data_IF_282018465170
#
_entry.id   IF_282018465170
#
_cell.length_a   1.000
_cell.length_b   1.000
_cell.length_c   1.000
_cell.angle_alpha   90.00
_cell.angle_beta   90.00
_cell.angle_gamma   90.00
#
_symmetry.space_group_name_H-M   'P 1'
#
loop_
_entity.id
_entity.type
_entity.pdbx_description
1 polymer ?
#
# COMPACT_ATOMS: atom_id res chain seq x y z
N UNK A 1 -19.55 56.16 -11.36
CA UNK A 1 -20.58 55.32 -10.14
C UNK A 1 -21.51 55.45 -10.83
N UNK A 2 -22.42 54.42 -11.46
CA UNK A 2 -23.22 54.88 -12.20
C UNK A 2 -24.66 53.80 -11.71
N UNK A 3 -25.64 54.33 -11.38
CA UNK A 3 -26.73 54.10 -10.86
C UNK A 3 -26.99 52.29 -10.69
N UNK A 4 -27.22 51.57 -9.86
CA UNK A 4 -27.59 50.21 -9.77
C UNK A 4 -29.01 50.84 -9.53
N UNK A 5 -29.83 51.55 -10.38
CA UNK A 5 -31.44 50.87 -10.50
C UNK A 5 -31.77 49.59 -10.62
N UNK A 6 -31.47 48.51 -9.39
CA UNK A 6 -31.68 47.03 -9.09
C UNK A 6 -32.95 46.77 -9.89
N UNK A 7 -32.72 45.98 -11.05
CA UNK A 7 -33.85 44.76 -11.56
C UNK A 7 -34.53 44.39 -9.81
N UNK A 8 -35.32 44.92 -8.88
CA UNK A 8 -36.37 44.39 -7.78
C UNK A 8 -37.44 43.53 -8.37
N UNK A 9 -36.73 42.17 -8.61
CA UNK A 9 -37.43 41.06 -8.74
C UNK A 9 -38.02 40.15 -7.68
N UNK A 10 -39.39 39.81 -7.57
CA UNK A 10 -40.10 39.04 -6.72
C UNK A 10 -40.20 37.84 -7.11
N UNK A 11 -40.26 36.74 -6.53
CA UNK A 11 -40.53 35.24 -6.91
C UNK A 11 -40.17 34.51 -5.76
N UNK A 12 -40.01 32.68 -6.24
CA UNK A 12 -39.97 32.02 -5.28
C UNK A 12 -38.35 31.72 -5.40
N UNK A 13 -37.96 31.57 -4.18
CA UNK A 13 -36.53 31.43 -3.86
C UNK A 13 -36.46 29.52 -4.04
N UNK A 14 -35.54 29.05 -5.28
CA UNK A 14 -35.54 27.82 -4.94
C UNK A 14 -34.80 26.95 -3.86
N UNK A 15 -33.61 27.82 -3.10
CA UNK A 15 -33.79 27.06 -1.86
C UNK A 15 -34.39 26.63 -0.86
N UNK A 16 -35.35 27.98 -0.91
CA UNK A 16 -36.62 27.90 0.07
C UNK A 16 -37.32 27.02 -0.12
N UNK A 17 -37.44 26.83 -1.06
CA UNK A 17 -38.57 25.61 -1.64
C UNK A 17 -38.14 24.24 -1.94
N UNK A 18 -36.88 24.13 -1.64
CA UNK A 18 -36.48 22.30 -2.01
C UNK A 18 -36.36 22.04 -0.19
N UNK A 19 -35.21 23.29 0.68
CA UNK A 19 -35.39 23.04 1.83
C UNK A 19 -36.32 23.15 2.95
N UNK A 20 -36.82 23.95 2.76
CA UNK A 20 -38.17 24.30 3.73
C UNK A 20 -39.46 24.24 3.43
N UNK A 21 -39.90 23.79 1.86
CA UNK A 21 -40.81 23.86 1.16
C UNK A 21 -41.99 24.93 1.34
N UNK A 22 -41.18 26.20 1.38
CA UNK A 22 -41.29 27.14 1.77
C UNK A 22 -41.45 28.40 0.17
N UNK A 23 -42.78 28.38 -0.11
CA UNK A 23 -43.23 28.53 -2.14
C UNK A 23 -43.52 30.51 -1.78
N UNK A 24 -43.23 30.83 -0.39
CA UNK A 24 -43.85 31.97 -0.57
C UNK A 24 -42.83 33.37 -1.38
N UNK A 25 -43.39 34.31 -1.99
CA UNK A 25 -42.85 35.33 -2.72
C UNK A 25 -41.99 36.52 -1.78
N UNK A 26 -40.72 36.63 -2.25
CA UNK A 26 -40.09 37.08 -1.59
C UNK A 26 -38.91 37.92 -2.75
N UNK A 27 -38.15 39.14 -2.05
CA UNK A 27 -37.44 39.63 -2.87
C UNK A 27 -36.32 39.03 -3.22
N UNK A 28 -35.98 39.12 -4.71
CA UNK A 28 -34.89 37.79 -4.88
C UNK A 28 -33.62 39.21 -5.88
N UNK A 29 -32.24 38.26 -5.43
CA UNK A 29 -31.14 38.81 -6.00
C UNK A 29 -30.46 37.89 -6.37
N UNK A 30 -29.79 38.58 -7.65
CA UNK A 30 -29.18 37.58 -8.41
C UNK A 30 -27.54 37.60 -7.69
N UNK A 31 -27.20 36.07 -8.11
CA UNK A 31 -25.99 35.85 -7.81
C UNK A 31 -24.73 35.98 -8.96
N UNK A 32 -23.62 36.69 -8.20
CA UNK A 32 -22.88 37.28 -8.69
C UNK A 32 -21.88 36.25 -9.65
N UNK A 33 -21.92 34.55 -9.21
CA UNK A 33 -21.03 34.27 -10.09
C UNK A 33 -22.13 32.85 -11.11
N UNK A 34 -22.98 32.17 -10.15
CA UNK A 34 -23.76 31.54 -11.10
C UNK A 34 -25.28 32.47 -12.14
N UNK A 35 -25.32 33.64 -11.82
CA UNK A 35 -26.17 34.60 -12.14
C UNK A 35 -27.61 34.08 -11.89
N UNK A 36 -28.27 32.87 -11.13
CA UNK A 36 -29.59 32.72 -10.75
C UNK A 36 -29.58 33.60 -9.95
N UNK A 37 -31.40 33.35 -9.30
CA UNK A 37 -32.11 34.26 -8.17
C UNK A 37 -32.04 33.71 -7.25
N UNK A 38 -31.79 34.42 -5.86
CA UNK A 38 -32.25 33.87 -4.74
C UNK A 38 -32.76 35.08 -3.45
N UNK A 39 -33.43 34.80 -2.87
CA UNK A 39 -33.32 35.78 -1.70
C UNK A 39 -32.27 35.93 -0.70
N UNK A 40 -32.14 36.97 -0.06
CA UNK A 40 -31.31 37.55 1.05
C UNK A 40 -30.30 36.50 1.43
N UNK A 41 -31.05 35.33 2.48
CA UNK A 41 -30.84 34.67 3.06
C UNK A 41 -29.93 33.12 2.22
N UNK A 42 -30.35 33.16 1.01
CA UNK A 42 -29.55 32.60 0.21
C UNK A 42 -28.39 32.89 -1.41
N UNK A 43 -29.05 34.65 -1.47
CA UNK A 43 -27.62 34.87 -2.02
C UNK A 43 -26.87 34.38 -2.52
N UNK A 44 -25.69 34.45 -0.94
CA UNK A 44 -24.20 34.19 -0.65
C UNK A 44 -24.05 32.67 -1.30
N UNK A 45 -23.15 32.72 -2.44
CA UNK A 45 -22.77 30.88 -2.96
C UNK A 45 -22.06 30.56 -1.43
N UNK A 46 -22.16 28.77 -1.98
CA UNK A 46 -21.83 28.02 -0.69
C UNK A 46 -21.08 27.09 -1.13
N UNK A 47 -20.10 26.17 -0.34
CA UNK A 47 -19.21 25.53 -1.56
C UNK A 47 -19.98 23.81 -1.77
N UNK A 48 -20.05 23.83 -3.06
CA UNK A 48 -19.96 22.15 -3.60
C UNK A 48 -19.20 21.03 -2.91
N UNK A 49 -19.48 20.93 -1.54
CA UNK A 49 -18.72 19.56 -0.88
C UNK A 49 -19.19 18.50 -0.80
N UNK A 50 -18.74 17.75 -0.86
CA UNK A 50 -19.72 16.49 0.30
C UNK A 50 -18.76 16.35 1.67
N UNK A 51 -19.48 16.24 2.48
CA UNK A 51 -18.93 15.37 3.98
C UNK A 51 -17.71 14.61 3.85
N UNK A 52 -17.64 13.38 2.91
CA UNK A 52 -16.78 12.62 2.80
C UNK A 52 -15.23 13.63 1.86
N UNK A 53 -15.80 14.06 1.36
CA UNK A 53 -14.38 15.29 0.88
C UNK A 53 -14.28 15.71 2.05
N UNK A 54 -14.57 16.61 2.45
CA UNK A 54 -14.12 16.99 4.32
C UNK A 54 -13.25 16.29 4.59
N UNK A 55 -13.88 14.91 5.10
CA UNK A 55 -13.51 13.86 6.15
C UNK A 55 -11.99 13.53 5.31
N UNK A 56 -11.73 13.30 3.92
CA UNK A 56 -10.60 12.53 3.25
C UNK A 56 -9.74 13.81 3.51
N UNK A 57 -9.70 15.23 3.65
CA UNK A 57 -8.72 15.94 3.81
C UNK A 57 -7.71 15.83 4.30
N UNK A 58 -6.71 15.84 4.02
CA UNK A 58 -5.03 15.31 5.04
C UNK A 58 -4.79 16.97 5.60
N UNK A 59 -5.02 17.71 5.07
CA UNK A 59 -4.32 19.08 5.86
C UNK A 59 -5.43 19.44 6.50
N UNK A 60 -4.91 19.57 8.14
CA UNK A 60 -5.74 19.89 9.05
C UNK A 60 -6.56 21.31 8.92
N UNK A 61 -5.76 22.32 8.07
CA UNK A 61 -6.26 23.76 8.44
C UNK A 61 -7.12 23.97 7.39
N UNK A 62 -6.99 22.95 5.95
CA UNK A 62 -7.94 23.28 4.97
C UNK A 62 -9.25 22.16 5.37
N UNK A 63 -8.94 21.07 6.16
CA UNK A 63 -10.23 20.89 6.18
C UNK A 63 -11.26 21.61 7.88
N UNK A 64 -10.23 22.50 8.33
CA UNK A 64 -12.04 23.24 9.43
C UNK A 64 -12.15 24.22 7.97
N UNK A 65 -11.45 24.98 7.45
CA UNK A 65 -12.17 25.94 6.55
C UNK A 65 -12.94 25.28 5.95
N UNK A 66 -12.67 23.99 5.16
CA UNK A 66 -13.72 23.60 4.58
C UNK A 66 -15.46 23.29 5.47
N UNK A 67 -15.02 22.99 6.75
CA UNK A 67 -15.88 22.80 7.37
C UNK A 67 -16.44 23.85 8.00
N UNK A 68 -15.96 24.89 8.23
CA UNK A 68 -17.09 26.19 8.77
C UNK A 68 -17.70 26.38 7.57
N UNK A 69 -17.55 26.60 5.89
CA UNK A 69 -18.00 26.97 4.78
C UNK A 69 -18.97 25.70 4.99
N UNK A 70 -19.09 24.62 4.84
CA UNK A 70 -19.96 23.56 4.60
C UNK A 70 -20.89 24.32 5.93
N UNK A 71 -20.45 24.20 7.35
CA UNK A 71 -21.74 24.67 8.46
C UNK A 71 -22.39 25.69 8.43
N UNK A 72 -21.82 26.64 7.24
CA UNK A 72 -22.24 28.05 7.37
C UNK A 72 -24.10 27.86 7.27
N UNK A 73 -24.67 29.13 7.64
CA UNK A 73 -26.35 28.80 7.50
C UNK A 73 -26.91 29.84 6.56
N UNK A 74 -27.73 29.21 5.63
CA UNK A 74 -28.01 30.00 4.38
C UNK A 74 -27.08 29.48 3.24
N UNK A 75 -27.31 30.29 2.29
CA UNK A 75 -26.28 30.09 0.92
C UNK A 75 -27.04 29.14 -0.19
N UNK A 76 -26.60 29.26 -1.44
CA UNK A 76 -26.76 28.38 -2.35
C UNK A 76 -25.37 27.55 -2.51
N UNK A 77 -25.70 26.24 -3.17
CA UNK A 77 -25.08 25.48 -4.09
C UNK A 77 -24.07 25.85 -5.16
N UNK A 78 -23.24 26.84 -5.17
CA UNK A 78 -22.21 27.39 -6.14
C UNK A 78 -21.00 26.75 -6.83
N UNK A 79 -21.31 25.97 -8.01
CA UNK A 79 -20.09 25.55 -8.77
C UNK A 79 -19.06 26.67 -9.45
N UNK A 80 -19.60 27.79 -9.50
CA UNK A 80 -18.62 28.40 -10.60
C UNK A 80 -17.66 29.26 -8.99
N UNK A 81 -18.47 29.71 -7.95
CA UNK A 81 -17.94 30.45 -7.18
C UNK A 81 -17.06 28.76 -6.41
N UNK A 82 -17.11 27.73 -6.48
CA UNK A 82 -16.58 26.60 -5.37
C UNK A 82 -14.84 26.24 -6.61
N UNK A 83 -15.15 26.54 -7.66
CA UNK A 83 -13.52 26.45 -8.48
C UNK A 83 -13.01 27.80 -8.11
N UNK A 84 -13.59 29.31 -8.10
CA UNK A 84 -12.59 30.39 -7.42
C UNK A 84 -12.44 30.33 -6.13
N UNK A 85 -12.91 29.62 -4.81
CA UNK A 85 -12.87 29.59 -4.15
C UNK A 85 -11.62 28.45 -3.82
N UNK A 86 -11.27 27.50 -4.85
CA UNK A 86 -9.99 26.52 -4.62
C UNK A 86 -8.89 27.38 -5.55
N UNK A 87 -9.27 27.63 -6.59
CA UNK A 87 -8.18 28.57 -7.23
C UNK A 87 -7.26 29.66 -6.46
N UNK A 88 -8.05 30.90 -5.57
CA UNK A 88 -7.81 31.47 -4.61
C UNK A 88 -7.03 30.75 -3.94
N UNK A 89 -7.41 29.61 -3.04
CA UNK A 89 -6.54 29.08 -1.65
C UNK A 89 -5.46 28.53 -2.30
N UNK A 90 -5.46 27.80 -3.53
CA UNK A 90 -3.82 27.40 -4.04
C UNK A 90 -3.19 28.74 -4.55
N UNK A 91 -3.68 29.93 -5.05
CA UNK A 91 -2.81 31.08 -4.83
C UNK A 91 -1.68 31.03 -3.34
N UNK A 92 -3.09 31.28 -2.65
CA UNK A 92 -2.51 32.15 -1.02
C UNK A 92 -1.74 31.18 -0.60
N UNK A 93 -2.06 29.59 -0.84
CA UNK A 93 -0.48 28.59 -0.11
C UNK A 93 0.56 28.66 -0.87
N UNK A 94 0.68 28.80 -2.55
CA UNK A 94 1.58 29.13 -2.84
C UNK A 94 2.58 30.25 -2.63
N UNK A 95 1.76 31.67 -2.02
CA UNK A 95 2.26 32.99 -1.88
C UNK A 95 2.90 32.51 -0.44
N UNK A 96 2.29 31.62 0.60
CA UNK A 96 2.86 31.46 1.93
C UNK A 96 4.04 30.67 2.02
N UNK A 97 3.79 29.69 1.00
CA UNK A 97 5.33 28.35 0.69
C UNK A 97 6.19 29.52 -0.03
N UNK A 98 6.12 30.08 -0.85
CA UNK A 98 7.74 31.39 -1.17
C UNK A 98 7.72 32.38 0.09
N UNK A 99 6.97 32.63 0.67
CA UNK A 99 7.18 33.56 2.25
C UNK A 99 8.16 32.55 2.83
N UNK A 100 7.50 31.77 3.14
CA UNK A 100 8.11 30.46 4.30
C UNK A 100 9.66 30.02 3.79
N UNK A 101 10.01 29.97 2.11
CA UNK A 101 11.12 29.88 1.90
C UNK A 101 12.09 30.48 1.68
N UNK A 102 12.20 31.80 1.64
CA UNK A 102 12.48 33.10 1.58
C UNK A 102 12.95 33.33 3.38
N UNK A 103 12.35 32.99 3.89
CA UNK A 103 12.65 33.20 5.76
C UNK A 103 13.65 31.91 5.75
N UNK A 104 13.43 30.49 5.38
CA UNK A 104 14.45 29.71 5.66
C UNK A 104 15.85 30.05 4.98
N UNK A 105 15.74 30.84 3.51
CA UNK A 105 17.20 30.87 2.97
C UNK A 105 17.75 32.34 3.82
N UNK A 106 17.01 33.11 4.17
CA UNK A 106 17.56 34.05 5.73
C UNK A 106 18.72 33.79 6.30
N UNK A 107 17.74 32.56 7.19
CA UNK A 107 18.29 31.93 8.23
C UNK A 107 19.48 30.94 7.55
N UNK A 108 19.72 30.39 6.83
CA UNK A 108 20.59 29.44 6.11
C UNK A 108 21.92 30.77 5.58
N UNK A 109 21.94 32.23 5.28
CA UNK A 109 22.60 32.99 5.03
C UNK A 109 23.34 33.16 6.41
N UNK A 110 22.61 33.86 7.46
CA UNK A 110 23.23 33.61 8.67
C UNK A 110 23.99 32.98 9.30
N UNK A 111 23.66 31.55 9.44
CA UNK A 111 24.37 30.28 9.65
C UNK A 111 25.46 30.01 9.27
N UNK A 112 25.51 30.75 7.71
CA UNK A 112 26.94 30.39 7.00
C UNK A 112 27.75 31.26 7.59
N UNK A 113 27.21 32.46 7.39
CA UNK A 113 28.49 34.25 8.19
C UNK A 113 28.64 33.68 9.66
N UNK A 114 27.48 32.95 10.54
CA UNK A 114 28.31 32.81 12.01
C UNK A 114 29.21 31.84 12.05
N UNK A 115 29.41 30.91 11.30
CA UNK A 115 30.25 29.70 10.86
C UNK A 115 31.69 30.50 10.42
N UNK A 116 31.89 31.33 9.60
CA UNK A 116 32.99 31.88 9.02
C UNK A 116 33.80 32.70 10.55
N UNK A 117 32.74 33.45 11.16
CA UNK A 117 33.13 34.30 12.51
C UNK A 117 34.32 33.13 12.95
N UNK A 118 33.34 32.11 14.03
CA UNK A 118 33.64 31.58 14.77
C UNK A 118 35.04 30.41 13.93
N UNK A 119 35.46 30.35 13.01
CA UNK A 119 37.08 30.09 12.73
C UNK A 119 37.97 30.56 12.72
N UNK A 120 37.92 31.82 12.84
CA UNK A 120 39.00 32.74 13.18
C UNK A 120 39.88 32.84 15.00
N UNK A 121 38.67 32.42 15.63
CA UNK A 121 39.29 31.97 16.91
C UNK A 121 39.96 30.73 17.26
N UNK A 122 41.51 30.84 17.07
CA UNK A 122 42.35 29.79 17.05
C UNK A 122 42.29 29.23 18.43
N UNK A 123 41.28 28.13 18.80
CA UNK A 123 41.51 26.84 19.72
C UNK A 123 42.55 26.37 19.85
N UNK A 124 43.22 25.97 21.34
CA UNK A 124 44.53 24.97 21.78
C UNK A 124 43.81 23.97 21.43
N UNK A 125 44.55 22.99 20.84
CA UNK A 125 44.63 21.43 20.45
C UNK A 125 45.07 20.75 21.60
N UNK A 126 43.80 20.33 22.29
CA UNK A 126 44.40 19.61 23.43
C UNK A 126 43.64 18.06 22.72
N UNK A 127 44.60 17.03 21.90
CA UNK A 127 44.23 16.01 21.89
C UNK A 127 43.68 14.80 22.39
N UNK A 128 42.21 13.94 22.20
CA UNK A 128 42.31 12.90 22.59
C UNK A 128 42.21 12.27 21.77
N UNK A 129 42.29 10.97 20.77
CA UNK A 129 42.46 10.46 19.71
C UNK A 129 41.40 8.89 20.82
N UNK A 130 40.09 8.55 19.92
CA UNK A 130 39.31 7.56 19.93
C UNK A 130 39.86 6.42 19.46
N UNK A 131 40.30 5.48 20.18
CA UNK A 131 40.12 4.34 19.00
C UNK A 131 39.04 3.29 18.96
N UNK A 132 38.47 3.51 17.64
CA UNK A 132 37.42 2.56 16.97
C UNK A 132 37.96 1.01 16.85
N UNK A 133 37.41 0.15 17.85
CA UNK A 133 37.65 -1.51 17.45
C UNK A 133 37.07 -1.45 16.04
N UNK A 134 38.28 -2.28 15.39
CA UNK A 134 37.89 -3.10 13.86
C UNK A 134 36.85 -3.72 14.11
N UNK A 135 35.73 -3.66 12.88
CA UNK A 135 34.75 -4.52 12.83
C UNK A 135 35.45 -6.36 11.98
N UNK A 136 35.85 -5.95 11.75
CA UNK A 136 36.96 -6.95 11.00
C UNK A 136 37.28 -8.18 11.84
N UNK A 137 37.70 -7.59 12.96
CA UNK A 137 37.84 -8.41 14.02
C UNK A 137 37.39 -10.07 14.65
N UNK A 138 35.70 -9.36 14.25
CA UNK A 138 34.36 -9.91 14.92
C UNK A 138 33.96 -11.32 14.39
N UNK A 139 34.53 -10.49 12.96
CA UNK A 139 33.93 -12.22 12.05
C UNK A 139 34.82 -13.15 11.74
N UNK A 140 35.88 -13.17 12.31
CA UNK A 140 36.94 -14.40 12.18
C UNK A 140 36.72 -15.04 12.93
N UNK A 141 36.46 -14.63 14.07
CA UNK A 141 36.14 -15.82 15.46
C UNK A 141 35.14 -16.54 15.35
N UNK A 142 33.70 -16.61 14.26
CA UNK A 142 32.68 -16.74 14.41
C UNK A 142 33.23 -18.17 13.24
N UNK A 143 33.98 -18.19 12.23
CA UNK A 143 33.51 -19.20 11.45
C UNK A 143 34.75 -19.81 11.20
N UNK A 144 34.90 -21.09 11.92
CA UNK A 144 36.01 -22.27 12.19
C UNK A 144 35.67 -23.08 11.42
N UNK A 145 36.97 -22.90 10.83
CA UNK A 145 37.30 -24.14 9.37
C UNK A 145 36.58 -25.21 9.31
N UNK A 146 35.71 -26.02 8.84
CA UNK A 146 35.45 -26.92 7.86
C UNK A 146 33.60 -26.79 7.23
N UNK A 147 34.07 -27.01 5.51
CA UNK A 147 33.23 -27.30 4.33
C UNK A 147 31.57 -27.26 4.64
N UNK A 148 31.17 -26.02 4.81
CA UNK A 148 29.95 -25.67 4.35
C UNK A 148 30.50 -24.07 3.45
N UNK A 149 30.23 -24.21 1.83
CA UNK A 149 30.34 -23.01 0.95
C UNK A 149 29.92 -22.06 1.73
N UNK A 150 30.79 -20.51 2.24
CA UNK A 150 30.15 -19.35 2.82
C UNK A 150 29.07 -19.24 1.90
N UNK A 151 29.56 -19.16 0.96
CA UNK A 151 27.91 -18.82 -0.49
C UNK A 151 26.53 -19.69 0.35
N UNK A 152 26.44 -20.76 0.78
CA UNK A 152 24.99 -21.74 1.19
C UNK A 152 24.54 -21.02 2.41
N UNK A 153 25.59 -20.55 3.33
CA UNK A 153 25.35 -19.72 4.66
C UNK A 153 24.71 -18.60 4.42
N UNK A 154 25.70 -17.71 3.80
CA UNK A 154 25.37 -16.73 3.63
C UNK A 154 24.02 -16.53 2.83
N UNK A 155 23.50 -17.75 1.72
CA UNK A 155 22.33 -17.70 1.33
C UNK A 155 21.16 -18.45 2.35
N UNK A 156 21.39 -19.06 3.78
CA UNK A 156 20.24 -19.53 4.06
C UNK A 156 20.36 -18.48 5.38
N UNK A 157 21.58 -17.72 5.42
CA UNK A 157 21.62 -16.55 6.56
C UNK A 157 20.29 -15.23 6.54
N UNK A 158 20.54 -14.94 4.72
CA UNK A 158 19.20 -14.19 3.92
C UNK A 158 17.95 -14.50 4.05
N UNK A 159 17.75 -16.00 4.24
CA UNK A 159 16.74 -16.65 3.80
C UNK A 159 16.24 -16.40 5.40
N UNK A 160 16.44 -16.68 6.48
CA UNK A 160 16.52 -16.79 7.53
C UNK A 160 15.94 -15.28 7.96
N UNK A 161 16.59 -14.45 7.78
CA UNK A 161 16.79 -12.86 7.78
C UNK A 161 15.25 -12.32 7.39
N UNK A 162 15.10 -12.83 6.30
CA UNK A 162 13.87 -12.68 5.55
C UNK A 162 12.54 -13.34 5.89
N UNK A 163 12.36 -14.36 6.95
CA UNK A 163 11.70 -14.85 7.41
C UNK A 163 11.04 -14.02 9.08
N UNK A 164 12.15 -13.25 9.59
CA UNK A 164 12.38 -12.36 10.68
C UNK A 164 12.10 -10.55 10.39
N UNK A 165 11.99 -10.41 9.32
CA UNK A 165 12.29 -9.04 8.51
C UNK A 165 10.90 -8.43 8.82
N UNK A 166 9.65 -9.10 8.89
CA UNK A 166 8.27 -8.90 9.51
C UNK A 166 8.27 -8.74 10.81
N UNK A 167 8.93 -9.67 11.57
CA UNK A 167 9.33 -9.32 13.15
C UNK A 167 9.78 -8.14 13.64
N UNK A 168 11.14 -8.12 13.37
CA UNK A 168 12.08 -7.08 13.39
C UNK A 168 10.93 -5.39 13.00
N UNK A 169 10.25 -5.62 11.59
CA UNK A 169 9.20 -4.25 11.79
C UNK A 169 8.41 -4.10 13.04
N UNK A 170 7.64 -5.05 13.32
CA UNK A 170 6.96 -4.77 14.53
C UNK A 170 7.50 -4.26 16.26
N UNK A 171 8.80 -5.24 16.10
CA UNK A 171 9.05 -4.49 17.32
C UNK A 171 9.49 -3.07 17.03
N UNK A 172 10.11 -2.37 15.77
CA UNK A 172 10.50 -1.28 15.11
C UNK A 172 9.70 0.03 15.57
N UNK A 173 8.41 -0.93 15.68
CA UNK A 173 7.05 0.77 14.83
C UNK A 173 6.02 0.18 16.05
N UNK A 174 6.27 -0.68 17.22
CA UNK A 174 5.28 -0.48 18.39
C UNK A 174 4.14 -0.54 18.35
N UNK A 175 3.48 -1.89 17.25
CA UNK A 175 2.11 -1.86 17.19
C UNK A 175 1.18 -2.58 18.42
N UNK A 176 0.71 -2.41 18.87
CA UNK A 176 -0.21 -3.67 19.79
C UNK A 176 -0.58 -4.69 19.21
N UNK A 177 0.00 -5.88 19.97
CA UNK A 177 -0.25 -7.32 19.63
C UNK A 177 -1.59 -7.66 19.12
N UNK A 178 -2.69 -7.21 19.14
CA UNK A 178 -4.36 -7.75 19.54
C UNK A 178 -4.73 -7.84 18.29
N UNK A 179 -3.99 -7.31 17.29
CA UNK A 179 -4.78 -7.47 15.38
C UNK A 179 -3.50 -8.42 14.78
N UNK A 180 -3.89 -9.42 14.52
CA UNK A 180 -2.92 -9.96 14.00
C UNK A 180 -2.52 -9.08 12.25
N UNK A 181 -1.30 -9.36 11.45
CA UNK A 181 -1.80 -8.72 10.30
C UNK A 181 -2.50 -9.55 9.33
N UNK A 182 -2.71 -10.28 9.03
CA UNK A 182 -4.06 -10.75 8.53
C UNK A 182 -5.20 -9.85 8.86
N UNK A 183 -5.77 -9.86 10.01
CA UNK A 183 -6.76 -8.67 10.23
C UNK A 183 -6.35 -7.79 9.88
N UNK A 184 -5.26 -6.75 9.65
CA UNK A 184 -4.49 -5.49 9.12
C UNK A 184 -5.01 -5.48 7.50
N UNK A 185 -4.22 -6.49 7.25
CA UNK A 185 -4.13 -6.72 5.65
C UNK A 185 -6.03 -6.86 5.19
N UNK A 186 -6.49 -7.64 5.66
CA UNK A 186 -8.05 -8.00 5.39
C UNK A 186 -8.70 -6.80 5.30
N UNK A 187 -8.91 -6.07 6.81
CA UNK A 187 -9.80 -4.92 6.72
C UNK A 187 -8.81 -3.82 6.04
N UNK A 188 -7.77 -3.80 5.18
CA UNK A 188 -7.10 -2.91 4.79
C UNK A 188 -7.38 -2.82 3.31
N UNK A 189 -7.82 -4.47 3.06
CA UNK A 189 -8.22 -4.92 1.30
C UNK A 189 -9.61 -4.29 1.37
N UNK A 190 -10.29 -4.63 2.08
CA UNK A 190 -11.93 -4.49 2.60
C UNK A 190 -12.06 -2.77 2.92
N UNK A 191 -11.21 -2.00 3.07
CA UNK A 191 -11.17 -0.61 2.99
C UNK A 191 -11.38 -0.26 1.59
N UNK A 192 -10.55 -0.48 1.18
CA UNK A 192 -10.02 -0.63 -0.44
C UNK A 192 -11.09 -0.87 -1.47
N UNK A 193 -11.84 -1.87 -1.23
CA UNK A 193 -12.59 -2.21 -2.09
C UNK A 193 -13.93 -1.70 -1.51
N UNK A 194 -14.26 -1.31 -0.79
CA UNK A 194 -15.27 -0.51 -0.66
C UNK A 194 -15.31 0.57 -1.19
N UNK A 195 -14.19 1.28 -1.09
CA UNK A 195 -13.87 2.61 -1.39
C UNK A 195 -13.65 2.48 -2.68
N UNK A 196 -13.01 1.36 -3.51
CA UNK A 196 -13.00 1.08 -4.79
C UNK A 196 -14.45 1.30 -5.61
N UNK A 197 -15.22 0.85 -4.95
CA UNK A 197 -16.50 1.02 -5.63
C UNK A 197 -17.28 2.17 -5.77
N UNK A 198 -16.96 3.60 -5.73
CA UNK A 198 -17.57 4.85 -5.17
C UNK A 198 -17.11 5.50 -5.92
N UNK A 199 -16.21 5.88 -6.88
CA UNK A 199 -15.15 6.54 -7.91
C UNK A 199 -14.67 6.30 -9.14
N UNK A 200 -14.72 6.66 -9.63
CA UNK A 200 -13.86 6.71 -11.05
C UNK A 200 -12.84 7.04 -11.22
N UNK A 201 -11.59 7.18 -10.31
CA UNK A 201 -10.41 7.16 -10.16
C UNK A 201 -10.26 5.62 -10.11
N UNK A 202 -10.60 4.64 -10.54
CA UNK A 202 -10.36 3.05 -10.63
C UNK A 202 -9.21 3.43 -11.18
N UNK A 203 -8.59 3.64 -12.49
CA UNK A 203 -7.94 3.42 -13.37
C UNK A 203 -6.52 3.38 -12.46
N UNK A 204 -6.02 4.69 -12.26
CA UNK A 204 -4.80 4.98 -12.02
C UNK A 204 -4.14 4.42 -10.38
N UNK A 205 -5.07 3.85 -9.82
CA UNK A 205 -4.72 3.53 -8.22
C UNK A 205 -5.03 2.24 -8.73
N UNK A 206 -5.54 1.47 -8.88
CA UNK A 206 -5.33 -0.04 -8.82
C UNK A 206 -3.93 -0.42 -9.89
N UNK A 207 -3.55 0.22 -10.77
CA UNK A 207 -2.59 0.21 -11.92
C UNK A 207 -1.61 0.42 -10.68
N UNK A 208 -1.52 1.72 -10.03
CA UNK A 208 0.10 1.76 -9.23
C UNK A 208 -0.05 0.41 -8.05
N UNK A 209 -1.14 -0.48 -7.50
CA UNK A 209 -1.26 -1.34 -6.26
C UNK A 209 -0.90 -2.90 -7.07
N UNK A 210 -1.38 -3.00 -8.36
CA UNK A 210 -0.75 -3.80 -9.16
C UNK A 210 0.80 -3.83 -9.75
N UNK A 211 1.47 -2.82 -9.99
CA UNK A 211 2.61 -2.25 -10.11
C UNK A 211 3.94 -3.09 -9.31
N UNK A 212 3.33 -2.34 -8.26
CA UNK A 212 3.86 -2.38 -6.76
C UNK A 212 4.35 -3.97 -6.25
N UNK A 213 2.81 -4.81 -6.95
CA UNK A 213 2.61 -6.50 -6.29
C UNK A 213 3.46 -6.96 -7.56
N UNK A 214 3.83 -6.47 -8.61
CA UNK A 214 4.42 -7.07 -9.94
C UNK A 214 6.10 -6.75 -9.61
N UNK A 215 5.91 -5.53 -9.10
CA UNK A 215 7.43 -5.04 -8.40
C UNK A 215 8.20 -6.07 -7.79
N UNK A 216 7.04 -6.47 -6.88
CA UNK A 216 7.48 -7.14 -5.44
C UNK A 216 7.93 -8.55 -5.67
N UNK A 217 7.61 -9.06 -6.95
CA UNK A 217 6.95 -10.67 -7.36
C UNK A 217 8.42 -10.93 -8.40
N UNK A 218 8.76 -9.90 -9.26
CA UNK A 218 9.87 -9.56 -9.94
C UNK A 218 11.03 -9.41 -9.11
N UNK A 219 11.46 -9.13 -8.07
CA UNK A 219 12.20 -9.37 -7.09
C UNK A 219 12.56 -10.51 -5.95
N UNK A 220 10.98 -11.26 -5.88
CA UNK A 220 11.75 -12.63 -5.90
C UNK A 220 12.03 -13.59 -6.37
N UNK A 221 11.54 -13.01 -7.78
CA UNK A 221 11.90 -14.52 -9.16
C UNK A 221 13.50 -14.04 -9.64
N UNK A 222 13.70 -12.62 -9.37
CA UNK A 222 15.35 -12.54 -9.58
C UNK A 222 16.14 -13.07 -8.53
N UNK A 223 15.91 -13.13 -7.18
CA UNK A 223 16.34 -13.62 -6.33
C UNK A 223 16.50 -15.37 -6.30
N UNK A 224 15.28 -15.80 -6.60
CA UNK A 224 15.20 -17.44 -7.06
C UNK A 224 16.50 -17.57 -8.21
N UNK A 225 16.43 -16.64 -9.53
CA UNK A 225 17.17 -17.04 -10.49
C UNK A 225 19.00 -16.52 -9.98
N UNK A 226 19.07 -15.75 -9.08
CA UNK A 226 20.28 -15.65 -8.83
C UNK A 226 21.01 -16.72 -7.73
N UNK A 227 20.13 -17.48 -7.10
CA UNK A 227 20.35 -18.60 -6.37
C UNK A 227 20.73 -19.87 -7.34
N UNK A 228 19.81 -20.22 -8.44
CA UNK A 228 20.34 -21.07 -9.45
C UNK A 228 21.19 -21.32 -10.05
N UNK A 229 21.72 -19.66 -10.70
CA UNK A 229 23.26 -19.43 -11.33
C UNK A 229 24.26 -19.94 -10.11
N UNK A 230 24.14 -19.35 -8.78
CA UNK A 230 25.25 -19.84 -7.90
C UNK A 230 25.38 -21.26 -8.15
N UNK A 231 24.07 -22.07 -8.20
CA UNK A 231 23.58 -23.40 -8.06
C UNK A 231 24.78 -24.52 -9.19
N UNK A 232 24.50 -23.81 -10.08
CA UNK A 232 24.92 -24.00 -11.55
C UNK A 232 26.05 -24.11 -11.40
N UNK A 233 26.98 -22.89 -11.04
CA UNK A 233 28.19 -22.94 -10.66
C UNK A 233 28.72 -23.92 -10.03
N UNK A 234 27.86 -24.20 -8.89
CA UNK A 234 28.61 -24.79 -7.91
C UNK A 234 28.65 -26.42 -8.49
N UNK A 235 28.42 -26.92 -9.70
CA UNK A 235 28.72 -28.40 -10.41
C UNK A 235 27.41 -29.00 -9.68
N UNK A 236 26.85 -28.60 -9.09
CA UNK A 236 26.04 -29.77 -8.07
C UNK A 236 24.22 -30.26 -8.95
N UNK A 237 24.48 -30.56 -10.12
CA UNK A 237 23.27 -31.15 -10.94
C UNK A 237 22.14 -31.90 -9.98
N UNK A 238 21.62 -32.38 -9.18
CA UNK A 238 20.79 -32.79 -8.58
C UNK A 238 20.10 -31.54 -7.71
N UNK A 239 20.92 -30.41 -6.70
CA UNK A 239 20.45 -29.42 -6.17
C UNK A 239 19.81 -27.98 -7.54
N UNK A 240 20.26 -28.20 -8.87
CA UNK A 240 19.80 -27.54 -10.32
C UNK A 240 18.05 -28.02 -10.41
N UNK A 241 18.09 -29.03 -10.45
CA UNK A 241 17.06 -29.63 -10.87
C UNK A 241 15.20 -29.77 -10.03
N UNK A 242 16.10 -29.61 -8.17
CA UNK A 242 14.81 -29.22 -7.43
C UNK A 242 14.84 -27.81 -7.39
N UNK A 243 15.79 -27.07 -7.54
CA UNK A 243 15.42 -25.13 -7.76
C UNK A 243 15.01 -25.15 -9.16
N UNK A 244 15.42 -25.52 -10.01
CA UNK A 244 14.16 -25.40 -11.56
C UNK A 244 12.70 -25.79 -11.00
N UNK A 245 12.19 -27.04 -10.40
CA UNK A 245 11.14 -27.22 -10.36
C UNK A 245 9.96 -26.29 -9.46
N UNK A 246 10.82 -25.75 -8.72
CA UNK A 246 10.58 -25.03 -7.60
C UNK A 246 10.36 -23.14 -8.40
N UNK A 247 11.24 -23.53 -9.43
CA UNK A 247 10.97 -21.74 -10.01
C UNK A 247 9.50 -22.46 -11.19
N UNK A 248 9.86 -23.43 -11.58
CA UNK A 248 8.30 -23.54 -12.66
C UNK A 248 7.25 -23.33 -11.74
N UNK A 249 7.47 -24.19 -10.59
CA UNK A 249 6.16 -24.31 -9.55
C UNK A 249 5.76 -22.92 -9.36
N UNK A 250 6.87 -21.67 -8.89
CA UNK A 250 6.27 -20.04 -8.81
C UNK A 250 5.81 -19.26 -9.57
N UNK A 251 6.39 -19.89 -11.29
CA UNK A 251 5.62 -19.37 -12.34
C UNK A 251 4.62 -19.44 -12.76
N UNK A 252 3.89 -20.94 -12.67
CA UNK A 252 2.93 -21.34 -12.95
C UNK A 252 2.22 -20.98 -11.98
N UNK A 253 2.16 -20.83 -10.54
CA UNK A 253 1.47 -20.16 -9.83
C UNK A 253 1.36 -18.44 -9.48
N UNK A 254 2.23 -17.89 -10.26
CA UNK A 254 2.27 -16.52 -10.38
C UNK A 254 1.09 -16.34 -11.77
N UNK A 255 1.68 -17.18 -12.81
CA UNK A 255 0.26 -17.31 -14.18
C UNK A 255 -0.91 -17.67 -13.58
N UNK A 256 -1.12 -18.41 -12.99
CA UNK A 256 -2.70 -18.56 -12.09
C UNK A 256 -2.92 -17.79 -11.57
N UNK A 257 -2.31 -16.96 -10.68
CA UNK A 257 -2.77 -15.92 -10.33
C UNK A 257 -3.10 -14.28 -10.97
N UNK A 258 -2.51 -14.25 -12.22
CA UNK A 258 -2.58 -13.53 -13.45
C UNK A 258 -4.10 -14.02 -14.30
N UNK A 259 -4.86 -14.76 -13.69
CA UNK A 259 -5.79 -15.80 -14.33
C UNK A 259 -7.04 -16.04 -13.74
N UNK A 260 -6.56 -15.73 -12.62
CA UNK A 260 -7.92 -15.79 -11.47
C UNK A 260 -8.23 -14.89 -10.89
N UNK A 261 -9.40 -14.59 -11.09
CA UNK A 261 -10.26 -13.25 -9.97
C UNK A 261 -10.68 -13.48 -8.87
N UNK A 262 -10.46 -14.54 -8.20
CA UNK A 262 -11.24 -15.00 -7.35
C UNK A 262 -10.49 -16.37 -6.17
N UNK A 263 -9.43 -16.06 -6.34
CA UNK A 263 -8.48 -16.93 -5.21
C UNK A 263 -8.67 -16.31 -3.36
N UNK A 264 -9.16 -17.65 -3.68
CA UNK A 264 -9.54 -17.07 -1.86
C UNK A 264 -7.89 -17.23 -1.00
N UNK A 265 -7.85 -16.62 0.27
CA UNK A 265 -6.22 -16.30 1.24
C UNK A 265 -6.04 -18.33 1.30
N UNK A 266 -7.14 -18.66 1.58
CA UNK A 266 -7.08 -20.33 2.20
C UNK A 266 -6.52 -20.94 1.26
N UNK A 267 -6.96 -20.84 -0.49
CA UNK A 267 -6.29 -21.67 -1.28
C UNK A 267 -5.03 -21.31 -1.60
N UNK A 268 -4.56 -19.59 -0.97
CA UNK A 268 -3.19 -19.31 -1.48
C UNK A 268 -2.27 -20.09 -0.76
N UNK A 269 -2.68 -20.12 0.97
CA UNK A 269 -1.49 -20.91 1.94
C UNK A 269 -1.84 -22.23 1.76
N UNK A 270 -3.27 -22.45 1.43
CA UNK A 270 -2.97 -24.14 1.04
C UNK A 270 -1.56 -24.20 -0.27
N UNK A 271 -1.70 -23.43 -1.41
CA UNK A 271 -0.74 -23.75 -2.46
C UNK A 271 0.78 -23.46 -2.30
N UNK A 272 1.00 -22.29 -1.22
CA UNK A 272 2.26 -21.82 -0.62
C UNK A 272 2.95 -23.07 0.32
N UNK A 273 2.16 -23.50 1.18
CA UNK A 273 2.22 -24.58 2.22
C UNK A 273 2.96 -25.75 1.47
N UNK A 274 1.98 -26.32 0.01
CA UNK A 274 2.34 -27.64 -0.46
C UNK A 274 4.04 -26.97 -1.45
N UNK A 275 4.14 -26.44 -1.93
CA UNK A 275 5.32 -25.87 -2.17
C UNK A 275 6.44 -25.90 -1.75
N UNK A 276 6.20 -25.47 -0.53
CA UNK A 276 7.64 -25.36 0.70
C UNK A 276 7.28 -26.89 1.02
N UNK A 277 6.49 -27.62 1.43
CA UNK A 277 6.64 -29.09 1.98
C UNK A 277 7.39 -29.78 0.95
N UNK A 278 6.67 -29.54 -0.21
CA UNK A 278 7.37 -30.70 -1.59
C UNK A 278 8.93 -30.23 -1.66
N UNK A 279 9.09 -28.96 -1.95
CA UNK A 279 10.60 -28.84 -2.04
C UNK A 279 11.40 -28.81 -0.95
N UNK A 280 11.03 -28.89 -0.13
CA UNK A 280 11.90 -29.08 1.37
C UNK A 280 11.57 -30.53 1.53
N UNK A 281 11.36 -31.69 1.33
CA UNK A 281 10.78 -32.98 1.02
C UNK A 281 12.53 -33.27 -0.06
N UNK A 282 12.17 -32.69 -1.18
CA UNK A 282 13.26 -33.13 -2.36
C UNK A 282 14.54 -32.39 -2.20
N UNK A 283 15.00 -30.96 -1.50
CA UNK A 283 15.64 -30.57 -1.12
C UNK A 283 16.68 -31.56 0.14
N UNK A 284 15.72 -32.20 0.87
CA UNK A 284 16.52 -32.82 2.18
C UNK A 284 16.48 -34.77 1.45
N UNK A 285 15.77 -34.59 0.42
CA UNK A 285 16.05 -35.82 -0.08
C UNK A 285 17.54 -35.93 -1.03
N UNK A 286 17.80 -34.74 -2.08
CA UNK A 286 18.87 -34.40 -2.71
C UNK A 286 20.06 -34.55 -2.04
N UNK A 287 19.92 -33.82 -0.27
CA UNK A 287 21.11 -33.88 0.17
C UNK A 287 21.59 -35.12 1.44
N UNK A 288 21.00 -36.39 1.20
CA UNK A 288 20.80 -37.63 1.98
C UNK A 288 21.93 -38.29 0.99
N UNK A 289 23.13 -38.33 1.20
CA UNK A 289 24.02 -38.70 -0.28
C UNK A 289 23.99 -40.78 -0.03
N UNK A 290 23.22 -41.41 0.93
CA UNK A 290 23.19 -42.69 1.14
C UNK A 290 21.93 -43.47 1.39
N UNK A 291 20.67 -42.80 1.12
CA UNK A 291 19.27 -43.62 1.28
C UNK A 291 18.93 -44.96 0.20
N UNK A 292 18.56 -45.76 0.64
CA UNK A 292 18.56 -47.05 0.23
C UNK A 292 16.95 -46.91 -1.32
N UNK A 293 16.93 -47.47 -1.75
CA UNK A 293 16.02 -47.63 -3.18
C UNK A 293 14.74 -47.39 -2.45
N UNK A 294 14.30 -48.59 -1.36
CA UNK A 294 13.33 -49.03 -0.85
C UNK A 294 12.99 -47.72 -0.20
N UNK A 295 13.58 -47.17 0.70
CA UNK A 295 13.25 -45.78 1.62
C UNK A 295 12.67 -44.54 0.96
N UNK A 296 13.53 -44.58 -0.58
CA UNK A 296 13.03 -43.62 -1.51
C UNK A 296 11.84 -44.07 -1.58
N UNK A 297 11.15 -45.20 -2.14
CA UNK A 297 10.14 -45.75 -2.64
C UNK A 297 8.66 -45.71 -1.36
N UNK A 298 9.39 -45.81 -0.15
CA UNK A 298 8.26 -45.52 0.78
C UNK A 298 8.06 -44.38 1.15
N UNK A 299 8.89 -43.34 1.14
CA UNK A 299 8.65 -41.97 1.38
C UNK A 299 7.91 -41.32 0.36
N UNK A 300 8.06 -41.57 -0.96
CA UNK A 300 7.72 -41.36 -1.87
C UNK A 300 5.99 -41.72 -1.95
N UNK A 301 5.38 -43.25 -1.33
CA UNK A 301 4.01 -43.49 -1.26
C UNK A 301 4.12 -42.69 -0.40
N UNK A 302 4.64 -42.93 1.20
CA UNK A 302 3.74 -42.01 2.45
C UNK A 302 3.40 -40.54 1.44
N UNK A 303 4.09 -39.97 1.30
CA UNK A 303 3.52 -38.35 0.45
C UNK A 303 2.59 -38.59 -0.50
N UNK A 304 2.43 -39.90 -1.61
CA UNK A 304 1.31 -39.45 -2.10
C UNK A 304 0.29 -40.06 -1.41
N UNK A 305 0.04 -40.93 -0.56
CA UNK A 305 -0.98 -41.41 0.42
C UNK A 305 -1.71 -40.08 0.99
N UNK A 306 -0.46 -38.96 1.65
CA UNK A 306 -0.85 -38.04 2.59
C UNK A 306 -1.50 -37.17 1.41
N UNK A 307 -1.25 -36.83 0.43
CA UNK A 307 -1.99 -35.91 -0.46
C UNK A 307 -3.05 -36.63 -1.18
N UNK A 308 -3.21 -37.56 -1.27
CA UNK A 308 -4.56 -38.11 -1.57
C UNK A 308 -5.56 -37.78 -0.45
N UNK A 309 -5.00 -37.93 0.84
CA UNK A 309 -5.80 -38.05 1.83
C UNK A 309 -6.33 -36.41 2.04
N UNK A 310 -5.49 -35.52 1.40
CA UNK A 310 -5.62 -34.15 1.98
C UNK A 310 -6.30 -33.65 0.66
N UNK A 311 -6.40 -34.36 0.03
CA UNK A 311 -7.01 -33.72 -1.61
C UNK A 311 -8.36 -34.58 -1.74
N UNK A 312 -8.70 -35.52 -0.81
CA UNK A 312 -10.09 -36.07 -0.74
C UNK A 312 -11.33 -35.36 0.63
N UNK A 313 -10.39 -35.28 1.27
CA UNK A 313 -11.14 -34.13 1.89
C UNK A 313 -11.31 -32.64 1.84
N UNK A 314 -10.17 -31.91 1.09
CA UNK A 314 -10.15 -30.60 0.67
C UNK A 314 -11.62 -30.96 -0.79
N UNK A 315 -12.01 -32.44 -1.48
CA UNK A 315 -12.61 -32.56 -2.45
C UNK A 315 -14.18 -32.56 -1.76
N UNK A 316 -14.48 -32.51 -0.60
CA UNK A 316 -15.83 -31.93 -0.50
C UNK A 316 -16.40 -31.18 -0.37
N UNK A 317 -15.97 -30.22 0.62
CA UNK A 317 -16.34 -28.45 0.60
C UNK A 317 -15.85 -27.72 -1.15
N UNK A 318 -15.06 -28.53 -1.99
CA UNK A 318 -14.96 -28.41 -3.33
C UNK A 318 -15.89 -28.56 -4.07
N UNK A 319 -16.44 -29.59 -4.07
CA UNK A 319 -17.61 -30.92 -5.14
C UNK A 319 -19.07 -29.57 -4.67
N UNK A 320 -18.77 -29.56 -3.10
CA UNK A 320 -20.66 -28.86 -2.88
C UNK A 320 -20.80 -27.19 -3.44
N UNK A 321 -19.08 -26.89 -3.57
CA UNK A 321 -19.54 -25.20 -4.27
C UNK A 321 -19.33 -25.47 -5.61
N UNK A 322 -19.19 -26.50 -6.39
CA UNK A 322 -19.23 -26.43 -7.48
C UNK A 322 -20.53 -26.86 -8.47
N UNK A 323 -21.03 -28.04 -7.45
CA UNK A 323 -22.71 -27.93 -7.38
C UNK A 323 -23.32 -26.97 -7.09
N UNK A 324 -23.30 -26.04 -6.34
CA UNK A 324 -23.79 -24.84 -5.65
C UNK A 324 -24.21 -23.92 -6.87
N UNK A 325 -22.52 -23.94 -7.53
CA UNK A 325 -22.26 -23.00 -8.76
C UNK A 325 -23.11 -23.25 -10.13
N UNK A 326 -23.25 -24.77 -10.55
CA UNK A 326 -23.57 -25.20 -11.62
C UNK A 326 -25.36 -25.32 -11.32
N UNK A 327 -25.84 -25.06 -10.33
CA UNK A 327 -27.32 -24.81 -10.07
C UNK A 327 -27.64 -23.63 -9.93
N UNK A 328 -26.68 -22.28 -9.78
CA UNK A 328 -26.98 -21.32 -10.04
C UNK A 328 -26.68 -21.08 -11.49
N UNK A 329 -26.35 -21.37 -12.30
CA UNK A 329 -25.99 -21.46 -14.06
C UNK A 329 -27.38 -22.05 -14.56
N UNK A 330 -27.81 -23.00 -14.13
CA UNK A 330 -29.29 -24.01 -14.55
C UNK A 330 -30.37 -23.11 -14.33
N UNK A 331 -30.44 -22.33 -13.54
CA UNK A 331 -31.37 -21.55 -13.10
C UNK A 331 -31.44 -20.52 -13.54
N UNK A 332 -30.25 -19.78 -13.76
CA UNK A 332 -30.10 -18.35 -14.89
C UNK A 332 -30.63 -18.51 -16.29
N UNK A 333 -31.21 -20.38 -16.74
CA UNK A 333 -31.55 -20.18 -17.85
C UNK A 333 -32.64 -20.55 -17.63
#
# INVERSE_FOLDING_TARGET
MENSNENIKFGICPECKVRYNDSSEKKLEQCPYCKEWFCEKHVEPKLVITWSAIERTRDRILKEKLYEEWRKEGGHPDSIWTMQYFESFEIKEKEEREKFLKVLDKIEKMKKINLYDKSSKKFPKKGRSFKFLSIKKFFKSIFGSESIDGTVLLGLFLSLFSLFLPWISISLYGYPIDITWVNMFQEYILKIQVKSLSNNIVTSYVITVNYLLIALLIIIVLGFIIVIFGLLLAKNSIIFTGSLFLIISALSFLYYLSTSSEVSLVSFAGIGFWIFTISSILIAYGSAKNVSKIGIFSSLLIAIIVCAFFLSNLGVPFITKISELIRRLFLSI
#
